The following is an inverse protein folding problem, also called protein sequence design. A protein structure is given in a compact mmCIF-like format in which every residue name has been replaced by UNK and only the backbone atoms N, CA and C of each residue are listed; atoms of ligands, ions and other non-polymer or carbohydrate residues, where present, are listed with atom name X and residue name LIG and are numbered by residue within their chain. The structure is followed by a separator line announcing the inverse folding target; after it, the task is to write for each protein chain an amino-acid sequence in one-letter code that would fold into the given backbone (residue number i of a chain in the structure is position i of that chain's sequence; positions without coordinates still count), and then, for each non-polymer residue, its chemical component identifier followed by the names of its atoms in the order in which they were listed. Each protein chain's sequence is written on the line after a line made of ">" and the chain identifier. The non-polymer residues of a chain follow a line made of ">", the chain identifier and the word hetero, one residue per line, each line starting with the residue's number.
data_IF_516373758383
#
_entry.id   IF_516373758383
#
_cell.length_a   1.000
_cell.length_b   1.000
_cell.length_c   1.000
_cell.angle_alpha   90.00
_cell.angle_beta   90.00
_cell.angle_gamma   90.00
#
_symmetry.space_group_name_H-M   'P 1'
#
loop_
_entity.id
_entity.type
_entity.pdbx_description
1 polymer ?
#
# COMPACT_ATOMS: atom_id res chain seq x y z
N UNK A 1 -25.02 1.44 14.69
CA UNK A 1 -24.35 -0.02 14.32
C UNK A 1 -25.96 -0.44 13.50
N UNK A 2 -26.13 0.34 12.19
CA UNK A 2 -27.57 -0.80 11.48
C UNK A 2 -26.94 0.31 10.33
N UNK A 3 -27.77 -0.40 9.65
CA UNK A 3 -27.58 0.14 7.91
C UNK A 3 -25.93 -0.37 7.40
N UNK A 4 -26.47 -1.83 6.88
CA UNK A 4 -25.99 -2.62 5.94
C UNK A 4 -25.58 -3.49 5.62
N UNK A 5 -27.06 -4.55 5.84
CA UNK A 5 -26.91 -6.00 5.64
C UNK A 5 -26.78 -6.02 4.22
N UNK A 6 -25.60 -6.00 3.24
CA UNK A 6 -24.77 -6.76 2.21
C UNK A 6 -25.26 -8.18 2.25
N UNK A 7 -26.28 -8.95 1.45
CA UNK A 7 -26.72 -9.88 1.58
C UNK A 7 -25.75 -10.78 1.16
N UNK A 8 -24.86 -11.68 2.34
CA UNK A 8 -23.60 -12.49 1.91
C UNK A 8 -23.53 -13.40 0.71
N UNK A 9 -24.48 -13.00 -0.18
CA UNK A 9 -25.55 -14.41 -1.35
C UNK A 9 -23.69 -13.96 -2.67
N UNK A 10 -22.89 -15.11 -2.17
CA UNK A 10 -22.06 -15.17 -3.51
C UNK A 10 -20.93 -14.54 -3.66
N UNK A 11 -20.17 -14.17 -1.94
CA UNK A 11 -19.07 -13.48 -1.88
C UNK A 11 -17.93 -15.11 -2.30
N UNK A 12 -16.87 -14.60 -3.35
CA UNK A 12 -16.00 -15.58 -3.55
C UNK A 12 -14.70 -15.12 -2.76
N UNK A 13 -14.70 -15.47 -1.81
CA UNK A 13 -12.73 -15.48 -1.62
C UNK A 13 -11.76 -16.51 -2.17
N UNK A 14 -10.69 -15.81 -2.61
CA UNK A 14 -9.26 -16.03 -3.05
C UNK A 14 -8.67 -15.32 -2.32
N UNK A 15 -7.80 -16.46 -1.68
CA UNK A 15 -5.99 -16.17 -0.96
C UNK A 15 -5.26 -16.28 -1.34
N UNK A 16 -4.02 -15.48 -0.94
CA UNK A 16 -2.78 -15.71 -1.43
C UNK A 16 -1.94 -15.18 -0.72
N UNK A 17 -0.40 -15.87 -0.65
CA UNK A 17 -0.10 -15.66 0.22
C UNK A 17 1.14 -14.16 -0.16
N UNK A 18 0.88 -13.10 0.92
CA UNK A 18 1.92 -11.94 0.38
C UNK A 18 3.13 -11.85 1.57
N UNK A 19 4.22 -11.56 1.67
CA UNK A 19 5.07 -10.91 2.60
C UNK A 19 4.91 -9.49 2.26
N UNK A 20 3.98 -8.55 2.79
CA UNK A 20 4.24 -7.08 1.77
C UNK A 20 5.56 -6.23 2.50
N UNK A 21 6.25 -6.66 3.56
CA UNK A 21 7.70 -6.40 3.74
C UNK A 21 8.94 -6.95 2.82
N UNK A 22 8.11 -8.12 1.88
CA UNK A 22 9.36 -8.88 1.36
C UNK A 22 8.98 -8.38 -0.51
N UNK A 23 9.76 -7.69 -0.88
CA UNK A 23 10.02 -7.11 -2.55
C UNK A 23 9.57 -8.21 -3.32
N UNK A 24 10.13 -9.64 -3.34
CA UNK A 24 10.42 -10.55 -3.91
C UNK A 24 9.07 -11.15 -3.71
N UNK A 25 8.35 -11.83 -2.46
CA UNK A 25 6.84 -11.83 -2.23
C UNK A 25 5.92 -11.41 -2.87
N UNK A 26 5.94 -9.65 -2.79
CA UNK A 26 5.28 -8.50 -3.57
C UNK A 26 5.37 -8.73 -5.06
N UNK A 27 5.98 -9.26 -5.83
CA UNK A 27 6.52 -9.36 -7.14
C UNK A 27 5.45 -11.05 -7.38
N UNK A 28 5.30 -11.49 -7.00
CA UNK A 28 5.12 -12.96 -6.67
C UNK A 28 3.56 -13.23 -6.50
N UNK A 29 3.33 -12.37 -6.07
CA UNK A 29 1.81 -12.36 -5.17
C UNK A 29 0.94 -11.45 -6.80
N UNK A 30 1.60 -10.27 -6.80
CA UNK A 30 1.20 -9.56 -8.09
C UNK A 30 0.93 -10.66 -9.50
N UNK A 31 2.16 -11.09 -9.69
CA UNK A 31 2.33 -11.96 -10.60
C UNK A 31 0.51 -13.07 -11.02
N UNK A 32 0.62 -13.49 -9.79
CA UNK A 32 -0.50 -14.51 -9.35
C UNK A 32 -1.63 -13.97 -9.43
N UNK A 33 -1.95 -12.81 -8.64
CA UNK A 33 -3.21 -11.93 -8.92
C UNK A 33 -3.61 -11.83 -10.83
N UNK A 34 -2.28 -11.31 -11.26
CA UNK A 34 -2.46 -10.77 -12.57
C UNK A 34 -3.09 -11.65 -13.22
N UNK A 35 -2.82 -13.04 -13.19
CA UNK A 35 -2.88 -14.64 -13.95
C UNK A 35 -4.34 -14.75 -13.51
N UNK A 36 -4.87 -14.30 -12.67
CA UNK A 36 -6.38 -15.10 -11.90
C UNK A 36 -7.66 -13.92 -12.46
N UNK A 37 -7.00 -12.41 -12.51
CA UNK A 37 -7.95 -11.35 -12.23
C UNK A 37 -7.22 -10.56 -13.10
N UNK A 38 -8.60 -10.18 -14.55
CA UNK A 38 -8.43 -8.99 -15.11
C UNK A 38 -8.56 -7.53 -15.12
N UNK A 39 -8.86 -7.61 -13.80
CA UNK A 39 -9.65 -6.34 -13.20
C UNK A 39 -9.71 -5.82 -12.23
N UNK A 40 -9.15 -5.03 -11.13
CA UNK A 40 -8.90 -4.87 -9.85
C UNK A 40 -9.74 -3.05 -9.77
N UNK A 41 -11.12 -3.19 -9.23
CA UNK A 41 -12.00 -2.04 -9.09
C UNK A 41 -11.41 -1.30 -8.02
N UNK A 42 -10.84 -1.92 -6.54
CA UNK A 42 -10.52 -2.08 -5.24
C UNK A 42 -9.24 -2.46 -5.13
N UNK A 43 -8.07 -1.39 -4.43
CA UNK A 43 -6.95 -1.50 -3.67
C UNK A 43 -7.09 -0.85 -2.14
N UNK A 44 -7.07 -1.78 -1.45
CA UNK A 44 -7.00 -1.41 -0.15
C UNK A 44 -5.42 -1.89 0.65
N UNK A 45 -4.77 -0.84 0.40
CA UNK A 45 -3.25 -1.39 1.07
C UNK A 45 -3.22 -1.06 2.71
N UNK A 46 -3.77 -2.04 3.85
CA UNK A 46 -4.26 -1.33 4.70
C UNK A 46 -3.19 -2.38 5.74
N UNK A 47 -2.00 -3.53 5.10
CA UNK A 47 -1.00 -3.96 6.22
C UNK A 47 -0.19 -2.94 6.58
N UNK A 48 -0.16 -3.10 7.88
CA UNK A 48 0.95 -2.49 8.09
C UNK A 48 1.42 -2.40 10.03
N UNK A 49 2.48 -2.53 10.26
CA UNK A 49 3.33 -2.50 11.83
C UNK A 49 3.14 -1.25 12.39
N UNK A 50 3.27 -1.21 13.81
CA UNK A 50 3.33 -0.16 14.36
C UNK A 50 4.40 0.09 15.92
N UNK A 51 5.19 0.75 15.94
CA UNK A 51 6.24 1.42 16.76
C UNK A 51 7.06 -0.24 17.12
N UNK A 52 7.92 -0.91 16.37
CA UNK A 52 8.33 -2.16 16.27
C UNK A 52 9.66 -1.98 16.42
N UNK A 53 10.34 -2.71 17.10
CA UNK A 53 12.12 -2.37 17.32
C UNK A 53 13.09 -2.31 15.71
N UNK A 54 13.46 -1.83 15.89
CA UNK A 54 14.58 -1.29 14.61
C UNK A 54 14.71 -2.78 13.96
N UNK A 55 14.43 -2.80 12.78
CA UNK A 55 14.82 -4.39 11.94
C UNK A 55 14.79 -3.70 10.52
N UNK A 56 16.08 -4.09 10.04
CA UNK A 56 16.22 -4.15 8.76
C UNK A 56 16.03 -5.01 7.90
N UNK A 57 14.84 -5.11 6.94
CA UNK A 57 14.61 -6.65 6.17
C UNK A 57 16.12 -7.19 5.46
N UNK A 58 15.66 -8.07 4.64
CA UNK A 58 16.84 -8.38 3.93
C UNK A 58 17.69 -7.92 2.56
N UNK A 59 16.55 -7.26 2.06
CA UNK A 59 16.73 -6.00 1.11
C UNK A 59 17.52 -4.80 1.96
N UNK A 60 17.53 -4.47 3.05
CA UNK A 60 18.20 -3.14 3.80
C UNK A 60 17.29 -2.15 4.38
N UNK A 61 15.63 -2.28 3.94
CA UNK A 61 15.07 -1.34 4.38
C UNK A 61 14.64 -1.52 5.96
N UNK A 62 14.17 -0.40 6.46
CA UNK A 62 13.44 -0.25 7.79
C UNK A 62 11.98 -0.51 7.46
N UNK A 63 11.91 -1.79 8.42
CA UNK A 63 10.89 -2.21 8.61
C UNK A 63 9.16 -1.72 8.37
N UNK A 64 9.28 -0.47 8.86
CA UNK A 64 8.19 0.38 8.98
C UNK A 64 8.12 1.06 6.91
N UNK A 65 8.81 1.10 6.91
CA UNK A 65 9.12 1.71 5.70
C UNK A 65 8.62 0.51 4.41
N UNK A 66 9.49 -0.32 4.84
CA UNK A 66 9.31 -1.56 4.02
C UNK A 66 8.06 -2.48 3.87
N UNK A 67 7.02 -2.30 5.03
CA UNK A 67 5.84 -2.86 5.59
C UNK A 67 4.48 -1.92 4.91
N UNK A 68 4.72 -0.83 5.56
CA UNK A 68 3.73 0.65 5.88
C UNK A 68 3.65 1.19 3.80
N UNK A 69 4.66 0.86 3.48
CA UNK A 69 5.04 1.87 2.36
C UNK A 69 5.65 1.09 0.96
N UNK A 70 6.96 0.70 0.89
CA UNK A 70 7.62 0.05 0.16
C UNK A 70 6.91 -1.39 -0.58
N UNK A 71 6.42 -2.18 0.15
CA UNK A 71 5.83 -2.67 0.00
C UNK A 71 4.49 -2.49 -1.52
N UNK A 72 3.69 -1.77 -0.38
CA UNK A 72 2.41 -0.75 -1.12
C UNK A 72 2.75 -0.65 -2.15
N UNK A 73 3.61 0.50 -2.29
CA UNK A 73 4.25 1.21 -3.69
C UNK A 73 4.63 0.53 -4.78
N UNK A 74 5.36 -1.08 -3.97
CA UNK A 74 5.64 -1.90 -5.48
C UNK A 74 4.73 -2.55 -6.02
N UNK A 75 3.69 -2.91 -5.14
CA UNK A 75 2.21 -3.52 -5.11
C UNK A 75 1.20 -2.89 -6.10
N UNK A 76 0.82 -1.56 -5.41
CA UNK A 76 -0.18 -0.38 -6.78
C UNK A 76 0.80 -0.73 -7.91
N UNK A 77 1.71 0.01 -8.32
CA UNK A 77 2.17 0.00 -9.85
C UNK A 77 2.35 -1.48 -10.43
N UNK A 78 2.69 -2.62 -9.60
CA UNK A 78 2.35 -3.93 -10.73
C UNK A 78 1.33 -4.12 -10.45
N UNK A 79 0.23 -3.75 -10.41
CA UNK A 79 -1.13 -3.63 -10.14
C UNK A 79 -1.84 -2.88 -11.11
N UNK A 80 -1.43 -1.62 -11.00
CA UNK A 80 -1.60 -0.87 -12.42
C UNK A 80 -2.63 -0.98 -13.59
N UNK A 81 -1.96 -2.25 -14.40
CA UNK A 81 -2.50 -2.32 -15.52
C UNK A 81 -3.90 -3.34 -15.58
N UNK A 82 -4.44 -4.00 -14.22
CA UNK A 82 -5.50 -4.54 -13.86
C UNK A 82 -6.52 -3.44 -13.45
N UNK A 83 -5.97 -2.14 -12.31
CA UNK A 83 -6.53 -1.06 -11.98
C UNK A 83 -7.00 -0.30 -13.38
N UNK A 84 -6.01 -0.20 -13.94
CA UNK A 84 -6.60 0.77 -15.45
C UNK A 84 -7.38 0.12 -16.46
N UNK A 85 -7.50 -1.43 -16.46
CA UNK A 85 -8.46 -1.71 -17.56
C UNK A 85 -10.05 -2.05 -16.64
N UNK A 86 -10.02 -1.78 -15.31
CA UNK A 86 -11.20 -1.77 -13.78
C UNK A 86 -11.37 -0.55 -14.37
N UNK A 87 -10.67 0.27 -14.30
CA UNK A 87 -11.40 2.51 -14.58
C UNK A 87 -11.80 2.46 -16.13
N UNK A 88 -13.47 3.20 -15.93
CA UNK A 88 -14.41 3.45 -16.73
C UNK A 88 -14.39 5.23 -16.39
N UNK A 89 -15.19 5.62 -17.19
CA UNK A 89 -15.93 7.33 -16.78
C UNK A 89 -16.78 7.39 -15.88
N UNK A 90 -17.70 6.14 -16.38
CA UNK A 90 -19.06 5.91 -15.32
C UNK A 90 -18.24 4.71 -13.98
N UNK A 91 -17.55 4.30 -13.75
CA UNK A 91 -16.76 3.07 -12.59
C UNK A 91 -15.35 3.51 -12.55
N UNK A 92 -14.69 4.40 -11.52
CA UNK A 92 -13.64 4.44 -11.42
C UNK A 92 -12.46 3.92 -10.78
N UNK A 93 -11.90 3.23 -10.65
CA UNK A 93 -10.86 1.74 -10.04
C UNK A 93 -10.55 3.14 -8.61
N UNK A 94 -9.87 2.32 -7.75
CA UNK A 94 -9.55 2.98 -6.36
C UNK A 94 -8.65 2.57 -5.95
N UNK A 95 -7.36 3.15 -5.46
CA UNK A 95 -6.24 3.00 -4.24
C UNK A 95 -6.58 3.41 -3.40
N UNK A 96 -6.96 2.98 -2.09
CA UNK A 96 -6.69 3.30 -0.85
C UNK A 96 -5.43 2.96 -0.23
N UNK A 97 -4.87 4.14 0.15
CA UNK A 97 -3.75 3.83 1.24
C UNK A 97 -3.96 3.88 3.13
N UNK A 98 -3.82 3.02 3.90
CA UNK A 98 -4.38 3.26 5.41
C UNK A 98 -3.31 3.94 5.80
N UNK A 99 -3.38 5.15 5.99
CA UNK A 99 -2.51 5.65 6.84
C UNK A 99 -2.98 6.04 8.34
N UNK A 100 -2.18 6.93 9.23
CA UNK A 100 -2.86 7.48 10.19
C UNK A 100 -2.70 8.50 11.21
N UNK A 101 -3.59 9.44 11.95
CA UNK A 101 -3.00 10.74 12.34
C UNK A 101 -2.12 11.18 12.39
N UNK A 102 -1.32 10.56 12.67
CA UNK A 102 0.45 10.52 12.95
C UNK A 102 1.39 11.10 11.68
N UNK A 103 0.61 10.80 10.92
CA UNK A 103 0.80 11.79 9.61
C UNK A 103 1.74 13.00 9.31
N UNK A 104 0.52 13.44 10.43
CA UNK A 104 0.38 15.13 10.30
C UNK A 104 1.35 15.43 11.06
N UNK A 105 2.38 14.35 12.32
CA UNK A 105 3.77 14.34 12.53
C UNK A 105 4.96 14.42 12.36
N UNK A 106 4.24 13.34 11.27
CA UNK A 106 5.68 12.86 10.74
C UNK A 106 6.46 13.63 9.84
N UNK A 107 7.74 13.69 9.74
CA UNK A 107 8.74 13.69 8.67
C UNK A 107 9.28 12.88 7.56
N UNK A 108 9.87 13.28 6.06
CA UNK A 108 10.27 12.85 5.62
C UNK A 108 11.98 12.98 5.67
N UNK A 109 12.88 11.76 6.65
CA UNK A 109 14.09 12.20 6.41
C UNK A 109 14.83 11.56 4.76
N UNK A 110 15.09 12.60 4.19
CA UNK A 110 16.04 12.44 2.82
C UNK A 110 17.17 11.75 3.24
N UNK A 111 17.90 12.39 4.32
CA UNK A 111 18.87 11.76 4.60
C UNK A 111 19.25 10.62 4.93
N UNK A 112 18.45 10.32 5.63
CA UNK A 112 18.51 8.63 6.16
C UNK A 112 17.52 8.45 6.64
N UNK A 113 16.72 7.87 5.24
CA UNK A 113 15.29 7.31 4.98
C UNK A 113 15.19 5.97 5.62
N UNK A 114 15.99 5.62 5.82
CA UNK A 114 15.96 3.90 6.46
C UNK A 114 16.00 4.45 8.36
N UNK A 115 16.15 5.27 8.74
CA UNK A 115 16.62 5.69 9.85
C UNK A 115 17.48 4.76 10.93
N UNK A 116 18.70 4.82 10.08
CA UNK A 116 19.92 3.48 11.00
C UNK A 116 20.50 4.52 11.75
N UNK A 117 20.65 6.19 12.05
CA UNK A 117 21.27 6.14 12.72
C UNK A 117 20.81 6.77 14.14
N UNK A 118 19.67 7.11 14.22
CA UNK A 118 19.44 7.86 15.65
C UNK A 118 17.35 7.12 15.09
N UNK A 119 17.38 6.13 15.35
CA UNK A 119 15.69 4.63 15.58
C UNK A 119 15.29 5.51 16.38
N UNK A 120 14.22 6.02 16.35
CA UNK A 120 13.13 6.38 17.30
C UNK A 120 11.83 5.81 16.18
N UNK A 121 10.77 4.45 17.08
CA UNK A 121 9.98 3.79 16.76
C UNK A 121 9.16 4.43 16.07
N UNK A 122 8.09 5.82 17.19
CA UNK A 122 7.20 6.40 16.90
C UNK A 122 7.28 7.23 15.27
N UNK A 123 9.03 7.77 15.57
CA UNK A 123 9.37 8.66 14.05
C UNK A 123 9.30 7.94 12.94
N UNK A 124 10.18 6.59 13.00
CA UNK A 124 9.93 5.74 12.05
C UNK A 124 8.71 5.32 11.30
N UNK A 125 7.62 5.26 12.17
CA UNK A 125 6.04 4.80 12.19
C UNK A 125 5.61 6.13 11.41
N UNK A 126 5.81 7.24 12.15
CA UNK A 126 4.71 8.45 11.76
C UNK A 126 5.12 8.92 10.21
N UNK A 127 6.96 8.69 9.70
CA UNK A 127 7.77 9.07 8.70
C UNK A 127 6.57 7.98 7.73
N UNK A 128 6.61 6.72 7.85
CA UNK A 128 6.17 6.27 6.97
C UNK A 128 4.71 5.76 6.88
N UNK A 129 3.88 6.55 7.69
CA UNK A 129 2.61 7.18 7.37
C UNK A 129 2.16 8.43 6.40
N UNK A 130 3.09 9.02 6.47
CA UNK A 130 3.51 10.22 6.08
C UNK A 130 3.54 9.86 4.19
N UNK A 131 4.33 8.88 3.93
CA UNK A 131 4.77 8.74 3.27
C UNK A 131 3.56 7.76 1.88
N UNK A 132 2.58 7.52 2.99
CA UNK A 132 1.53 6.54 2.17
C UNK A 132 0.72 7.51 2.16
N UNK A 133 0.24 8.71 2.55
CA UNK A 133 -0.18 10.39 1.77
C UNK A 133 0.13 10.96 0.79
N UNK A 134 1.72 10.89 1.09
CA UNK A 134 2.23 12.00 -0.14
C UNK A 134 2.51 10.88 -1.25
N UNK A 135 2.13 9.40 -1.00
CA UNK A 135 2.01 8.45 -1.96
C UNK A 135 0.22 8.25 -2.66
N UNK A 136 -0.44 8.67 -1.89
CA UNK A 136 -1.83 8.67 -2.43
C UNK A 136 -2.26 9.91 -3.15
N UNK A 137 -1.36 11.18 -2.60
CA UNK A 137 -1.60 12.10 -3.42
C UNK A 137 -1.09 12.21 -5.10
N UNK A 138 -0.12 11.36 -5.17
CA UNK A 138 0.99 11.32 -6.49
C UNK A 138 -0.22 10.35 -7.29
N UNK A 139 -0.50 9.29 -6.41
CA UNK A 139 -0.84 8.22 -7.15
C UNK A 139 -2.39 9.03 -7.47
N UNK A 140 -2.94 9.95 -6.84
CA UNK A 140 -4.37 10.69 -7.46
C UNK A 140 -3.88 11.69 -8.94
N UNK A 141 -2.65 12.36 -8.91
CA UNK A 141 -2.10 13.35 -9.83
C UNK A 141 -2.08 12.41 -11.09
N UNK A 142 -1.28 11.08 -11.03
CA UNK A 142 -1.41 10.65 -11.59
C UNK A 142 -2.26 9.77 -12.83
N UNK A 143 -3.65 9.08 -12.24
CA UNK A 143 -4.58 9.06 -12.49
C UNK A 143 -5.55 10.16 -13.35
N UNK A 144 -5.36 11.24 -12.74
CA UNK A 144 -6.15 12.48 -13.25
C UNK A 144 -5.49 12.66 -14.84
N UNK A 145 -4.34 12.55 -14.84
CA UNK A 145 -3.18 13.30 -16.07
C UNK A 145 -3.67 12.18 -17.10
N UNK A 146 -3.76 10.57 -16.73
CA UNK A 146 -3.92 9.35 -17.78
C UNK A 146 -5.47 9.34 -17.72
N UNK A 147 -6.51 10.20 -17.19
CA UNK A 147 -7.85 10.64 -17.26
C UNK A 147 -8.63 9.48 -16.70
N UNK A 148 -8.41 8.93 -15.73
CA UNK A 148 -8.98 8.02 -14.62
C UNK A 148 -9.28 8.37 -13.37
#
# INVERSE_FOLDING_TARGET
>A
LEHAKIPVSSCKLHYEQLDIGNMKSVREFATKIRAKFDKIHLLINNAGVMSVPFKLTDEGFESHMAINYYGHFLLTHLLLPQLRAAGTAECKARVVNVSSCVHKIGEIDYNDINKVKNYYPADAYNQSKLAQVLFAKYTNLMFEEEGM
#
